data_IF_822825076484
#
_entry.id   IF_822825076484
#
_cell.length_a   1.000
_cell.length_b   1.000
_cell.length_c   1.000
_cell.angle_alpha   90.00
_cell.angle_beta   90.00
_cell.angle_gamma   90.00
#
_symmetry.space_group_name_H-M   'P 1'
#
loop_
_entity.id
_entity.type
_entity.pdbx_description
1 polymer ?
#
# COMPACT_ATOMS: atom_id res chain seq x y z
N UNK A 1 20.40 5.17 -29.00
CA UNK A 1 18.96 4.99 -28.97
C UNK A 1 18.25 5.17 -27.88
N UNK A 2 17.84 6.68 -27.65
CA UNK A 2 16.83 6.50 -26.56
C UNK A 2 15.55 6.28 -26.63
N UNK A 3 15.17 5.43 -25.84
CA UNK A 3 13.84 4.52 -25.70
C UNK A 3 12.62 5.75 -25.64
N UNK A 4 11.90 5.71 -26.57
CA UNK A 4 10.54 6.66 -26.57
C UNK A 4 9.80 6.04 -25.36
N UNK A 5 8.87 7.32 -24.29
CA UNK A 5 8.16 6.88 -23.23
C UNK A 5 6.70 5.51 -24.15
N UNK A 6 6.69 5.81 -25.40
CA UNK A 6 5.72 4.65 -25.84
C UNK A 6 6.65 2.74 -25.73
N UNK A 7 7.65 3.32 -25.92
CA UNK A 7 8.39 1.76 -26.53
C UNK A 7 8.53 1.37 -24.98
N UNK A 8 9.04 2.15 -23.81
CA UNK A 8 8.99 1.91 -22.47
C UNK A 8 7.56 1.18 -21.97
N UNK A 9 6.58 2.21 -22.20
CA UNK A 9 5.12 1.46 -21.97
C UNK A 9 4.81 0.56 -22.24
N UNK A 10 5.22 0.36 -23.30
CA UNK A 10 4.50 -1.14 -24.33
C UNK A 10 5.30 -2.13 -23.87
N UNK A 11 6.49 -2.37 -23.40
CA UNK A 11 7.21 -3.47 -22.87
C UNK A 11 7.06 -3.83 -21.71
N UNK A 12 6.72 -2.64 -20.44
CA UNK A 12 5.89 -3.08 -19.25
C UNK A 12 4.49 -3.53 -19.33
N UNK A 13 3.63 -3.35 -20.60
CA UNK A 13 2.30 -3.56 -20.32
C UNK A 13 2.62 -5.02 -20.92
N UNK A 14 3.72 -5.51 -22.45
CA UNK A 14 3.94 -6.83 -22.46
C UNK A 14 4.33 -7.72 -21.18
N UNK A 15 5.22 -7.36 -20.24
CA UNK A 15 6.11 -8.41 -19.20
C UNK A 15 4.54 -8.26 -18.37
N UNK A 16 4.28 -7.32 -17.73
CA UNK A 16 3.14 -7.41 -16.85
C UNK A 16 2.03 -8.49 -17.36
N UNK A 17 1.51 -8.50 -18.75
CA UNK A 17 0.48 -9.24 -19.26
C UNK A 17 1.19 -10.62 -19.48
N UNK A 18 2.46 -11.22 -19.59
CA UNK A 18 3.49 -12.41 -19.67
C UNK A 18 3.18 -12.81 -18.42
N UNK A 19 3.77 -11.98 -17.60
CA UNK A 19 3.90 -12.65 -16.16
C UNK A 19 2.18 -12.86 -15.54
N UNK A 20 1.33 -11.80 -15.74
CA UNK A 20 -0.18 -12.15 -15.63
C UNK A 20 -0.37 -13.66 -16.35
N UNK A 21 0.20 -13.62 -17.08
CA UNK A 21 -0.74 -15.16 -17.63
C UNK A 21 -0.03 -16.22 -17.05
N UNK A 22 1.37 -16.37 -17.18
CA UNK A 22 1.98 -17.39 -16.94
C UNK A 22 1.89 -17.69 -15.02
N UNK A 23 0.89 -16.76 -14.29
CA UNK A 23 0.77 -16.52 -13.07
C UNK A 23 -0.31 -17.75 -12.90
N UNK A 24 -1.30 -17.55 -13.83
CA UNK A 24 -2.73 -17.95 -13.88
C UNK A 24 -2.16 -19.24 -14.28
N UNK A 25 -1.68 -18.99 -15.45
CA UNK A 25 -1.28 -20.67 -16.26
C UNK A 25 -0.75 -22.23 -14.99
N UNK A 26 0.87 -21.50 -14.56
CA UNK A 26 1.51 -22.27 -14.67
C UNK A 26 1.49 -22.44 -12.67
N UNK A 27 1.76 -20.79 -12.21
CA UNK A 27 1.59 -20.91 -10.31
C UNK A 27 0.33 -20.78 -9.86
N UNK A 28 -0.93 -20.68 -10.47
CA UNK A 28 -2.15 -21.09 -10.04
C UNK A 28 -2.58 -19.21 -8.85
N UNK A 29 -1.43 -18.53 -9.16
CA UNK A 29 -1.54 -17.52 -8.29
C UNK A 29 -2.34 -16.50 -8.47
N UNK A 30 -3.01 -15.25 -7.95
CA UNK A 30 -3.66 -13.96 -8.24
C UNK A 30 -3.05 -13.45 -9.05
N UNK A 31 -3.11 -12.84 -10.09
CA UNK A 31 -2.39 -11.45 -11.35
C UNK A 31 -1.42 -10.97 -10.27
N UNK A 32 -1.76 -10.57 -9.37
CA UNK A 32 -0.54 -9.36 -8.51
C UNK A 32 0.16 -9.84 -8.05
N UNK A 33 -0.05 -11.12 -7.31
CA UNK A 33 0.99 -12.08 -6.42
C UNK A 33 2.35 -12.76 -7.45
N UNK A 34 1.32 -13.58 -8.79
CA UNK A 34 2.12 -14.39 -9.29
C UNK A 34 3.13 -13.10 -10.47
N UNK A 35 2.59 -12.23 -10.62
CA UNK A 35 2.99 -11.14 -11.40
C UNK A 35 4.84 -10.53 -10.74
N UNK A 36 4.03 -9.95 -9.19
CA UNK A 36 5.09 -9.67 -8.66
C UNK A 36 6.31 -10.32 -8.10
N UNK A 37 5.73 -11.94 -8.20
CA UNK A 37 6.58 -13.26 -7.77
C UNK A 37 7.53 -13.37 -9.11
N UNK A 38 7.32 -13.34 -9.79
CA UNK A 38 7.90 -14.11 -11.38
C UNK A 38 9.21 -12.49 -11.35
N UNK A 39 8.68 -10.97 -11.72
CA UNK A 39 9.20 -10.04 -11.63
C UNK A 39 10.45 -10.47 -10.79
N UNK A 40 10.45 -10.56 -9.98
CA UNK A 40 11.17 -10.34 -8.51
C UNK A 40 12.50 -11.61 -8.71
N UNK A 41 11.77 -13.00 -9.12
CA UNK A 41 12.61 -14.14 -9.62
C UNK A 41 13.28 -13.93 -10.71
N UNK A 42 13.18 -12.64 -11.76
CA UNK A 42 13.77 -12.55 -13.25
C UNK A 42 14.47 -11.41 -12.71
N UNK A 43 14.14 -10.44 -12.16
CA UNK A 43 15.07 -9.26 -11.79
C UNK A 43 16.00 -10.43 -10.67
N UNK A 44 15.83 -10.84 -9.79
CA UNK A 44 17.38 -11.23 -8.87
C UNK A 44 18.47 -12.73 -10.51
N UNK A 45 17.86 -13.11 -11.18
CA UNK A 45 18.31 -13.91 -12.59
C UNK A 45 18.94 -13.32 -12.85
N UNK A 46 18.57 -12.16 -13.25
CA UNK A 46 19.49 -10.86 -14.34
C UNK A 46 20.36 -10.34 -13.34
N UNK A 47 20.76 -9.89 -12.42
CA UNK A 47 21.31 -9.53 -11.50
C UNK A 47 22.27 -10.57 -11.44
N UNK A 48 22.23 -11.59 -10.50
CA UNK A 48 23.09 -12.78 -10.83
C UNK A 48 23.76 -13.38 -11.92
N UNK A 49 22.99 -13.22 -13.17
CA UNK A 49 23.30 -13.51 -14.17
C UNK A 49 24.73 -12.18 -15.07
N UNK A 50 24.40 -11.45 -14.63
CA UNK A 50 25.03 -9.72 -15.01
C UNK A 50 26.60 -9.72 -15.75
N UNK A 51 27.67 -10.87 -14.64
CA UNK A 51 28.59 -10.84 -15.29
C UNK A 51 29.07 -11.80 -16.61
N UNK A 52 27.63 -12.47 -16.75
CA UNK A 52 27.71 -13.45 -17.91
C UNK A 52 27.23 -13.08 -19.04
N UNK A 53 25.89 -12.17 -19.29
CA UNK A 53 25.70 -11.44 -20.28
C UNK A 53 25.83 -10.11 -19.85
N UNK A 54 26.58 -9.22 -19.94
CA UNK A 54 26.17 -7.92 -20.14
C UNK A 54 25.34 -6.96 -20.87
N UNK A 55 25.21 -7.76 -22.34
CA UNK A 55 24.12 -6.96 -22.85
C UNK A 55 22.70 -6.54 -22.02
N UNK A 56 22.54 -8.12 -22.16
CA UNK A 56 20.98 -7.97 -21.44
C UNK A 56 20.74 -7.34 -20.40
N UNK A 57 21.75 -7.66 -18.95
CA UNK A 57 21.85 -6.45 -18.00
C UNK A 57 22.03 -5.12 -18.56
N UNK A 58 22.68 -4.60 -19.58
CA UNK A 58 22.48 -3.03 -19.75
C UNK A 58 21.70 -2.48 -20.27
N UNK A 59 20.83 -3.60 -21.09
CA UNK A 59 19.20 -3.45 -21.31
C UNK A 59 18.70 -2.49 -21.16
N UNK A 60 18.33 -3.75 -19.38
CA UNK A 60 17.38 -3.58 -18.28
C UNK A 60 17.75 -2.57 -17.51
N UNK A 61 19.18 -2.03 -17.13
CA UNK A 61 19.86 -1.06 -16.01
C UNK A 61 19.36 0.10 -17.41
N UNK A 62 19.35 0.59 -18.55
CA UNK A 62 18.86 1.67 -19.33
C UNK A 62 17.64 1.48 -19.43
N UNK A 63 17.06 0.51 -19.31
CA UNK A 63 15.37 0.44 -19.50
C UNK A 63 14.45 1.41 -17.92
N UNK A 64 15.28 0.71 -17.07
CA UNK A 64 15.24 1.51 -15.61
C UNK A 64 15.58 3.18 -15.66
N UNK A 65 16.61 3.05 -15.77
CA UNK A 65 17.17 4.65 -15.88
C UNK A 65 16.53 5.24 -17.01
N UNK A 66 15.87 5.15 -17.82
CA UNK A 66 14.96 6.17 -18.63
C UNK A 66 13.90 6.35 -17.83
N UNK A 67 13.00 5.39 -17.39
CA UNK A 67 11.95 5.98 -16.21
C UNK A 67 12.19 6.53 -15.03
N UNK A 68 11.44 8.15 -15.19
CA UNK A 68 11.39 8.47 -14.35
C UNK A 68 10.41 8.08 -13.33
N UNK A 69 10.58 6.68 -13.10
CA UNK A 69 9.52 5.88 -11.68
C UNK A 69 8.66 6.91 -10.56
N UNK A 70 9.72 7.90 -10.28
CA UNK A 70 9.27 8.95 -9.12
C UNK A 70 8.32 9.67 -9.76
N UNK A 71 8.20 10.01 -10.82
CA UNK A 71 6.89 10.86 -11.56
C UNK A 71 5.90 10.48 -11.83
N UNK A 72 6.70 8.94 -12.73
CA UNK A 72 5.73 7.81 -12.75
C UNK A 72 4.18 7.66 -11.59
N UNK A 73 4.90 7.13 -10.63
CA UNK A 73 4.17 6.56 -9.59
C UNK A 73 3.94 7.85 -8.91
N UNK A 74 4.74 8.89 -8.46
CA UNK A 74 3.77 9.78 -7.38
C UNK A 74 2.76 10.30 -8.27
N UNK A 75 2.77 10.80 -9.59
CA UNK A 75 1.76 11.73 -9.72
C UNK A 75 0.84 11.29 -11.06
N UNK A 76 1.15 10.27 -11.64
CA UNK A 76 0.77 9.06 -12.51
C UNK A 76 -0.33 8.35 -11.59
N UNK A 77 0.13 7.29 -11.06
CA UNK A 77 0.23 5.96 -10.35
C UNK A 77 -0.69 6.26 -8.77
N UNK A 78 -0.29 6.94 -8.03
CA UNK A 78 -0.64 7.07 -6.78
C UNK A 78 -2.09 8.01 -6.64
N UNK A 79 -2.33 8.99 -7.34
CA UNK A 79 -3.66 9.20 -7.38
C UNK A 79 -4.76 8.28 -8.05
N UNK A 80 -4.40 7.49 -8.55
CA UNK A 80 -5.47 6.23 -9.51
C UNK A 80 -5.66 5.93 -8.39
N UNK A 81 -4.68 4.69 -7.55
CA UNK A 81 -4.79 3.74 -6.76
C UNK A 81 -5.04 3.93 -5.35
N UNK A 82 -5.14 5.47 -4.52
CA UNK A 82 -5.63 5.69 -3.74
C UNK A 82 -7.56 5.83 -4.12
N UNK A 83 -7.02 6.50 -5.26
CA UNK A 83 -9.12 6.89 -5.27
C UNK A 83 -9.77 5.41 -5.83
N UNK A 84 -9.08 4.50 -6.45
CA UNK A 84 -9.31 3.01 -6.61
C UNK A 84 -10.12 2.43 -5.39
N UNK A 85 -8.89 2.47 -4.55
CA UNK A 85 -8.69 1.45 -3.34
C UNK A 85 -9.71 1.70 -2.48
N UNK A 86 -9.70 3.47 -2.02
CA UNK A 86 -11.14 4.21 -1.73
C UNK A 86 -12.76 3.85 -1.89
N UNK A 87 -12.87 3.95 -3.35
CA UNK A 87 -13.81 3.50 -4.03
C UNK A 87 -14.24 2.48 -4.56
N UNK A 88 -14.03 1.40 -4.28
CA UNK A 88 -13.80 0.20 -4.05
C UNK A 88 -14.00 -0.65 -3.26
N UNK A 89 -14.05 0.48 -2.05
CA UNK A 89 -14.04 -0.56 -0.55
C UNK A 89 -15.57 -1.08 0.15
N UNK A 90 -15.80 -1.57 0.63
CA UNK A 90 -17.14 -2.06 1.02
C UNK A 90 -17.51 -1.27 2.42
N UNK A 91 -18.44 -0.06 2.00
CA UNK A 91 -18.57 1.04 3.15
C UNK A 91 -19.32 0.34 4.40
N UNK A 92 -20.25 -0.41 4.49
CA UNK A 92 -20.92 -0.83 5.16
C UNK A 92 -19.95 -1.55 6.13
N UNK A 93 -18.92 -2.90 5.62
CA UNK A 93 -17.99 -3.33 6.81
C UNK A 93 -17.45 -2.14 7.20
N UNK A 94 -16.75 -1.20 6.36
CA UNK A 94 -15.84 -0.21 7.07
C UNK A 94 -16.82 0.40 8.22
N UNK A 95 -18.07 1.02 7.77
CA UNK A 95 -18.64 1.26 9.07
C UNK A 95 -18.96 0.78 10.00
N UNK A 96 -18.77 -0.70 10.30
CA UNK A 96 -18.92 -1.47 11.57
C UNK A 96 -17.97 -1.73 12.24
N UNK A 97 -16.45 -1.66 11.49
CA UNK A 97 -15.20 -1.71 11.73
C UNK A 97 -14.12 0.09 12.10
N UNK A 98 -15.21 0.75 12.01
CA UNK A 98 -14.89 2.22 12.22
C UNK A 98 -13.75 2.83 13.03
N UNK A 99 -14.25 2.66 14.06
CA UNK A 99 -13.09 2.65 15.55
C UNK A 99 -11.99 1.80 15.33
N UNK A 100 -12.06 0.55 15.48
CA UNK A 100 -10.89 -0.23 14.62
C UNK A 100 -9.83 0.04 13.66
N UNK A 101 -10.67 0.77 12.77
CA UNK A 101 -9.67 0.57 11.44
C UNK A 101 -9.35 2.58 11.92
N UNK A 102 -9.92 3.30 12.01
CA UNK A 102 -9.60 4.54 12.72
C UNK A 102 -8.45 4.65 13.79
N UNK A 103 -8.51 3.70 14.89
CA UNK A 103 -7.13 3.54 15.81
C UNK A 103 -5.93 2.90 15.14
N UNK A 104 -6.41 1.51 14.51
CA UNK A 104 -4.87 1.04 13.40
C UNK A 104 -4.55 1.59 12.22
N UNK A 105 -5.45 2.52 11.92
CA UNK A 105 -4.67 3.54 10.64
C UNK A 105 -3.98 4.75 11.39
N UNK A 106 -4.80 4.96 12.55
CA UNK A 106 -3.80 6.92 13.04
C UNK A 106 -2.66 6.39 13.58
N UNK A 107 -2.95 5.87 15.17
CA UNK A 107 -2.27 4.97 16.04
C UNK A 107 -1.04 4.66 15.56
N UNK A 108 -1.58 3.39 14.98
CA UNK A 108 -1.09 2.55 14.42
C UNK A 108 0.26 3.23 13.53
N UNK A 109 0.09 3.95 12.31
CA UNK A 109 1.21 4.14 11.54
C UNK A 109 1.78 4.98 11.88
N UNK A 110 1.24 6.19 13.05
CA UNK A 110 1.76 7.40 13.85
C UNK A 110 3.59 6.51 14.89
N UNK A 111 2.49 4.77 15.58
CA UNK A 111 3.32 4.52 16.52
C UNK A 111 4.61 3.69 15.77
N UNK A 112 3.92 3.04 14.36
CA UNK A 112 4.86 2.41 13.18
C UNK A 112 6.02 3.31 12.90
N UNK A 113 5.88 4.56 12.60
CA UNK A 113 6.77 5.62 12.05
C UNK A 113 7.52 5.73 13.24
N UNK A 114 7.44 6.37 14.49
CA UNK A 114 8.54 6.60 15.09
C UNK A 114 9.21 5.36 16.08
N UNK A 115 8.39 4.09 16.06
CA UNK A 115 9.40 3.10 16.77
C UNK A 115 10.52 2.64 15.87
N UNK A 116 9.96 2.28 14.41
CA UNK A 116 10.88 1.91 13.03
C UNK A 116 12.18 3.02 13.04
N UNK A 117 11.49 3.82 13.35
CA UNK A 117 12.45 5.52 13.38
C UNK A 117 13.38 5.20 14.43
N UNK A 118 13.01 5.00 15.30
CA UNK A 118 14.25 4.23 17.03
C UNK A 118 14.75 3.58 16.95
N UNK A 119 14.30 2.47 16.27
CA UNK A 119 15.22 0.74 15.92
C UNK A 119 16.09 1.42 15.27
N UNK A 120 15.70 1.50 14.02
CA UNK A 120 16.63 1.77 12.88
C UNK A 120 17.52 2.92 13.03
N UNK A 121 17.21 4.22 13.93
CA UNK A 121 18.65 5.00 14.87
C UNK A 121 19.30 4.49 15.83
N UNK A 122 18.56 3.67 16.67
CA UNK A 122 19.79 2.80 17.20
C UNK A 122 20.60 1.63 16.92
N UNK A 123 20.23 1.02 15.89
CA UNK A 123 21.06 0.07 15.29
C UNK A 123 22.39 1.19 14.20
N UNK A 124 21.47 2.23 13.35
CA UNK A 124 22.36 2.94 12.81
C UNK A 124 23.66 3.68 13.00
N UNK A 125 23.43 3.73 14.28
CA UNK A 125 24.49 4.64 15.33
C UNK A 125 24.23 6.30 14.74
N UNK A 126 25.99 6.71 14.59
CA UNK A 126 26.07 7.84 13.68
C UNK A 126 25.97 8.07 12.28
N UNK A 127 25.70 7.06 11.42
CA UNK A 127 25.76 6.64 10.11
C UNK A 127 24.12 7.19 9.44
N UNK A 128 23.35 7.22 10.16
CA UNK A 128 21.91 8.27 9.81
C UNK A 128 21.60 8.76 11.29
N UNK A 129 20.79 10.23 10.06
CA UNK A 129 20.02 11.26 11.36
C UNK A 129 18.90 10.80 11.47
N UNK A 130 18.20 11.36 13.00
CA UNK A 130 17.12 10.85 13.33
C UNK A 130 15.85 11.55 12.24
N UNK A 131 16.03 12.28 11.58
CA UNK A 131 15.01 12.88 10.38
C UNK A 131 15.04 12.16 9.21
N UNK A 132 16.64 11.66 8.88
CA UNK A 132 16.45 10.34 8.09
C UNK A 132 15.36 8.96 8.34
N UNK A 133 15.72 8.45 9.54
CA UNK A 133 15.59 7.46 10.27
C UNK A 133 13.60 7.89 10.13
N UNK A 134 13.18 8.96 10.72
CA UNK A 134 12.00 9.14 10.55
C UNK A 134 11.02 9.14 8.75
N UNK A 135 12.26 9.61 8.20
CA UNK A 135 11.83 9.21 6.96
C UNK A 135 11.43 7.74 6.19
N UNK A 136 12.55 7.30 6.53
CA UNK A 136 12.58 5.69 6.46
C UNK A 136 11.39 5.15 7.26
N UNK A 137 11.03 5.97 8.54
CA UNK A 137 9.77 5.25 9.16
C UNK A 137 8.60 5.57 8.39
N UNK A 138 8.29 6.54 8.17
CA UNK A 138 7.29 6.81 7.40
C UNK A 138 7.19 5.92 6.02
N UNK A 139 8.22 5.89 5.17
CA UNK A 139 7.93 4.95 3.67
C UNK A 139 7.59 3.87 4.73
N UNK A 140 8.34 3.06 5.33
CA UNK A 140 7.84 1.61 5.06
C UNK A 140 6.64 1.21 6.22
N UNK A 141 6.25 1.96 6.93
CA UNK A 141 5.14 2.01 7.64
C UNK A 141 3.85 1.76 6.65
N UNK A 142 3.71 2.21 5.34
CA UNK A 142 3.03 2.27 4.50
C UNK A 142 2.23 0.33 4.01
N UNK A 143 1.65 -0.13 4.02
CA UNK A 143 0.98 -1.61 3.53
C UNK A 143 -0.07 -2.06 2.98
N UNK A 144 1.04 -2.60 1.51
CA UNK A 144 -0.34 -3.52 0.59
C UNK A 144 -1.54 -4.23 1.24
N UNK A 145 -2.28 -3.80 0.88
CA UNK A 145 -3.28 -4.92 1.58
C UNK A 145 -3.62 -6.35 0.33
N UNK A 146 -3.22 -5.35 -0.91
CA UNK A 146 -4.26 -6.36 -1.85
C UNK A 146 -3.42 -7.94 -2.28
N UNK A 147 -1.95 -8.23 -2.33
CA UNK A 147 -1.88 -9.65 -2.15
C UNK A 147 -2.36 -10.48 -1.41
N UNK A 148 -2.46 -9.55 0.09
CA UNK A 148 -3.01 -10.92 1.08
C UNK A 148 -4.77 -10.72 0.74
N UNK A 149 -5.62 -9.85 0.54
CA UNK A 149 -7.06 -9.81 0.65
C UNK A 149 -7.38 -10.64 -0.77
N UNK A 150 -6.43 -10.78 -1.38
CA UNK A 150 -6.87 -12.06 -2.56
C UNK A 150 -6.67 -13.05 -2.02
N UNK A 151 -5.36 -13.27 -1.23
CA UNK A 151 -5.32 -14.80 -0.45
C UNK A 151 -6.36 -14.81 0.71
N UNK A 152 -6.90 -14.16 1.52
CA UNK A 152 -7.58 -14.23 2.08
C UNK A 152 -9.13 -14.59 1.59
N UNK A 153 -9.23 -13.94 0.56
CA UNK A 153 -10.78 -14.23 0.03
C UNK A 153 -10.82 -15.83 -0.46
N UNK A 154 -10.22 -16.52 -0.48
CA UNK A 154 -10.09 -17.98 -0.91
C UNK A 154 -10.15 -19.05 0.49
N UNK A 155 -9.06 -18.53 1.86
CA UNK A 155 -8.90 -18.82 2.54
C UNK A 155 -10.57 -18.65 3.70
N UNK A 156 -11.90 -18.61 3.25
CA UNK A 156 -12.71 -18.51 4.30
C UNK A 156 -12.83 -17.30 5.39
N UNK A 157 -11.54 -16.62 5.50
CA UNK A 157 -11.40 -15.50 6.60
C UNK A 157 -12.41 -14.44 6.90
N UNK A 158 -13.07 -14.10 7.97
CA UNK A 158 -14.13 -13.45 8.11
C UNK A 158 -14.01 -12.08 7.37
N UNK A 159 -15.21 -11.51 6.71
CA UNK A 159 -15.10 -10.13 6.32
C UNK A 159 -14.55 -9.13 7.10
N UNK A 160 -15.12 -8.70 8.54
CA UNK A 160 -14.40 -8.00 9.44
C UNK A 160 -13.09 -7.99 8.84
N UNK A 161 -12.14 -8.66 9.09
CA UNK A 161 -11.09 -8.69 8.99
C UNK A 161 -10.23 -8.67 7.93
N UNK A 162 -11.05 -8.61 6.73
CA UNK A 162 -10.41 -7.89 5.75
C UNK A 162 -11.09 -6.74 5.54
N UNK A 163 -11.85 -5.92 5.56
CA UNK A 163 -12.60 -4.93 5.76
C UNK A 163 -11.38 -4.02 6.65
N UNK A 164 -10.95 -4.56 7.92
CA UNK A 164 -10.18 -3.85 8.41
C UNK A 164 -9.08 -3.55 7.88
N UNK A 165 -8.02 -4.56 7.38
CA UNK A 165 -6.89 -4.81 6.71
C UNK A 165 -7.45 -3.62 5.55
N UNK A 166 -8.15 -3.53 4.46
CA UNK A 166 -8.42 -3.24 3.61
C UNK A 166 -8.46 -1.36 4.10
N UNK A 167 -9.44 -0.82 5.44
CA UNK A 167 -9.38 -0.05 5.55
C UNK A 167 -7.96 0.76 6.53
N UNK A 168 -7.39 0.14 7.33
CA UNK A 168 -6.25 0.45 7.78
C UNK A 168 -5.49 0.68 6.51
N UNK A 169 -4.79 -0.37 5.19
CA UNK A 169 -3.95 -0.05 4.52
C UNK A 169 -3.95 1.22 3.89
N UNK A 170 -5.47 1.77 3.35
CA UNK A 170 -5.96 2.91 2.64
C UNK A 170 -5.32 3.98 3.35
N UNK A 171 -5.85 4.06 4.63
CA UNK A 171 -5.89 5.67 5.66
C UNK A 171 -4.13 5.52 6.00
N UNK A 172 -3.85 4.15 6.18
CA UNK A 172 -2.53 4.47 6.47
C UNK A 172 -1.36 4.62 5.17
N UNK A 173 -1.24 4.47 4.29
CA UNK A 173 -1.24 5.31 2.78
C UNK A 173 -1.16 6.34 2.73
N UNK A 174 -2.72 7.43 2.77
CA UNK A 174 -2.46 8.44 3.22
C UNK A 174 -1.57 8.85 3.73
N UNK A 175 -1.75 8.83 5.45
CA UNK A 175 -1.26 8.85 6.83
C UNK A 175 0.09 9.53 6.37
N UNK A 176 0.90 8.02 6.05
CA UNK A 176 2.15 8.06 5.81
C UNK A 176 2.68 8.76 4.73
N UNK A 177 2.37 8.79 3.43
CA UNK A 177 2.40 10.05 2.40
C UNK A 177 2.57 11.03 2.76
N UNK A 178 1.66 11.86 3.92
CA UNK A 178 1.74 13.11 4.49
C UNK A 178 2.92 13.33 5.51
N UNK A 179 3.09 12.61 6.58
CA UNK A 179 4.02 12.43 6.94
C UNK A 179 5.51 12.59 6.32
N UNK A 180 5.38 11.65 5.30
CA UNK A 180 6.94 11.64 4.58
C UNK A 180 6.90 13.13 4.03
N UNK A 181 6.49 13.13 3.46
CA UNK A 181 6.43 14.66 2.57
C UNK A 181 6.75 15.71 3.21
N UNK A 182 6.35 16.11 4.57
CA UNK A 182 6.49 16.65 5.33
C UNK A 182 7.91 16.80 6.04
N UNK A 183 8.26 15.17 6.44
CA UNK A 183 9.85 15.28 7.31
C UNK A 183 10.56 15.32 5.96
N UNK A 184 10.72 15.40 4.41
CA UNK A 184 11.69 15.91 3.37
C UNK A 184 11.43 17.22 3.48
N UNK A 185 10.33 17.91 3.55
CA UNK A 185 10.48 19.42 3.40
C UNK A 185 10.67 19.63 5.11
N UNK A 186 10.97 19.22 6.20
CA UNK A 186 11.60 19.73 7.64
C UNK A 186 13.02 19.53 7.39
N UNK A 187 13.51 18.28 6.62
CA UNK A 187 14.79 18.07 6.43
C UNK A 187 15.44 18.65 5.37
N UNK A 188 14.95 19.67 4.48
CA UNK A 188 15.09 20.89 3.48
C UNK A 188 15.19 21.99 4.32
N UNK A 189 15.40 21.89 5.84
CA UNK A 189 15.75 23.42 6.44
C UNK A 189 14.69 23.96 6.73
N UNK A 190 13.45 23.53 6.38
CA UNK A 190 12.25 24.67 7.23
C UNK A 190 12.31 23.12 8.40
N UNK A 191 12.69 23.71 9.58
CA UNK A 191 12.53 22.88 10.38
C UNK A 191 11.73 23.60 11.88
N UNK A 192 10.18 23.60 11.42
CA UNK A 192 9.29 24.29 12.38
C UNK A 192 9.77 23.27 14.02
N UNK A 193 9.50 23.94 15.08
CA UNK A 193 9.33 23.62 16.20
C UNK A 193 8.39 21.81 16.01
N UNK A 194 8.30 20.66 16.85
CA UNK A 194 7.82 19.79 16.99
C UNK A 194 5.80 20.24 16.97
N UNK A 195 5.84 20.98 17.26
CA UNK A 195 4.34 21.32 17.72
C UNK A 195 4.07 21.78 16.36
N UNK A 196 4.79 22.81 15.74
CA UNK A 196 4.45 23.34 14.09
C UNK A 196 4.12 22.17 13.48
N UNK A 197 5.21 21.28 13.58
CA UNK A 197 4.97 20.30 12.39
C UNK A 197 3.42 19.36 12.43
N UNK A 198 3.15 19.36 13.70
CA UNK A 198 2.12 18.51 14.28
C UNK A 198 0.44 19.35 13.92
N UNK A 199 0.71 20.68 13.73
CA UNK A 199 -0.23 21.41 13.08
C UNK A 199 -0.09 21.90 11.55
N UNK A 200 0.96 21.48 10.99
CA UNK A 200 1.10 21.34 9.98
C UNK A 200 0.33 20.34 9.14
N UNK A 201 0.72 18.93 9.67
CA UNK A 201 -0.15 17.89 8.96
C UNK A 201 -1.57 17.66 9.42
N UNK A 202 -2.19 18.33 10.26
CA UNK A 202 -2.86 18.14 10.58
C UNK A 202 -3.89 19.12 9.80
N UNK A 203 -3.66 20.41 9.51
CA UNK A 203 -3.90 21.13 8.64
C UNK A 203 -4.29 20.79 7.30
N UNK A 204 -2.48 20.09 6.58
CA UNK A 204 -2.95 19.25 5.35
C UNK A 204 -3.53 18.25 5.04
N UNK A 205 -4.10 17.61 6.15
CA UNK A 205 -4.69 16.07 5.83
C UNK A 205 -6.06 16.75 5.67
N UNK A 206 -6.44 17.99 7.08
CA UNK A 206 -8.01 18.37 7.09
C UNK A 206 -8.21 18.70 6.07
N UNK A 207 -7.49 19.45 4.96
CA UNK A 207 -7.51 20.67 3.91
C UNK A 207 -7.88 19.99 2.81
N UNK A 208 -7.24 18.90 2.50
CA UNK A 208 -7.00 17.39 1.65
C UNK A 208 -8.26 16.61 1.28
N UNK A 209 -8.60 16.03 2.70
CA UNK A 209 -10.11 15.34 3.10
C UNK A 209 -11.51 16.44 2.75
N UNK A 210 -10.85 17.66 3.01
CA UNK A 210 -12.13 18.78 2.79
C UNK A 210 -12.27 19.46 1.35
N UNK A 211 -11.06 19.55 0.87
CA UNK A 211 -11.47 19.24 -0.90
C UNK A 211 -11.93 17.85 -1.64
N UNK A 212 -11.06 16.78 -0.97
CA UNK A 212 -11.97 15.34 -1.79
C UNK A 212 -12.80 15.37 -1.56
N UNK A 213 -13.67 15.74 -0.21
CA UNK A 213 -15.31 15.57 0.07
C UNK A 213 -15.78 16.47 -1.33
N UNK A 214 -15.74 17.99 -0.98
CA UNK A 214 -16.28 19.05 -1.68
C UNK A 214 -16.44 18.53 -3.40
N UNK A 215 -15.45 18.46 -3.46
CA UNK A 215 -15.44 17.87 -5.39
C UNK A 215 -15.97 16.67 -5.39
N UNK A 216 -15.83 15.31 -4.78
CA UNK A 216 -16.97 14.22 -5.12
C UNK A 216 -18.05 14.40 -4.94
N UNK A 217 -18.79 15.67 -3.88
CA UNK A 217 -20.65 16.06 -3.75
C UNK A 217 -20.53 16.58 -5.18
N UNK A 218 -19.36 17.63 -6.07
CA UNK A 218 -19.70 18.74 -7.34
C UNK A 218 -19.97 17.67 -8.13
N UNK A 219 -19.43 16.44 -8.38
CA UNK A 219 -18.79 14.93 -9.22
C UNK A 219 -20.09 14.80 -9.36
N UNK A 220 -20.69 13.90 -7.93
CA UNK A 220 -22.07 13.18 -7.48
C UNK A 220 -22.79 14.06 -8.33
N UNK A 221 -23.22 15.13 -8.06
CA UNK A 221 -24.64 16.07 -8.45
C UNK A 221 -24.26 16.02 -10.00
N UNK A 222 -23.10 16.35 -11.23
CA UNK A 222 -23.02 16.48 -11.92
C UNK A 222 -23.11 15.19 -12.64
N UNK A 223 -22.73 13.43 -12.34
CA UNK A 223 -23.69 12.62 -12.73
C UNK A 223 -24.70 12.58 -12.55
N UNK A 224 -25.28 13.00 -11.41
CA UNK A 224 -26.92 12.80 -11.49
C UNK A 224 -27.89 13.60 -12.70
N UNK A 225 -27.40 14.56 -13.45
CA UNK A 225 -27.76 14.95 -14.45
C UNK A 225 -27.77 14.23 -15.51
N UNK A 226 -27.10 13.36 -15.53
CA UNK A 226 -26.62 12.93 -17.29
C UNK A 226 -26.73 11.44 -17.13
N UNK A 227 -27.39 10.29 -17.97
CA UNK A 227 -27.20 8.87 -17.20
C UNK A 227 -26.46 8.31 -18.96
N UNK A 228 -25.12 8.70 -18.37
CA UNK A 228 -24.30 7.99 -19.66
C UNK A 228 -23.06 7.41 -18.76
N UNK A 229 -22.69 6.09 -18.84
CA UNK A 229 -21.72 5.70 -18.42
C UNK A 229 -20.18 6.49 -18.42
N UNK A 230 -20.07 6.26 -19.97
CA UNK A 230 -18.99 7.48 -20.11
C UNK A 230 -18.69 8.44 -19.66
N UNK A 231 -19.75 9.21 -19.07
CA UNK A 231 -19.47 10.66 -18.66
C UNK A 231 -19.30 9.94 -17.52
N UNK A 232 -20.10 9.16 -16.73
CA UNK A 232 -19.82 8.73 -15.15
C UNK A 232 -18.39 8.78 -14.81
N UNK A 233 -17.36 8.17 -15.91
CA UNK A 233 -16.12 7.31 -15.86
C UNK A 233 -15.48 8.76 -15.93
N UNK A 234 -15.60 9.52 -16.60
CA UNK A 234 -14.72 10.43 -17.22
C UNK A 234 -14.66 11.48 -16.06
N UNK A 235 -15.79 12.16 -15.49
CA UNK A 235 -16.04 12.52 -14.17
C UNK A 235 -15.11 12.27 -13.18
N UNK A 236 -15.30 10.30 -12.72
CA UNK A 236 -14.77 10.07 -12.04
C UNK A 236 -13.34 10.01 -12.03
N UNK A 237 -12.71 10.11 -13.11
CA UNK A 237 -11.49 10.31 -13.29
C UNK A 237 -10.70 11.11 -13.52
N UNK A 238 -11.46 12.23 -13.45
CA UNK A 238 -11.34 14.08 -13.33
C UNK A 238 -11.16 14.51 -12.31
N UNK A 239 -12.34 13.82 -11.49
CA UNK A 239 -11.91 13.79 -9.63
C UNK A 239 -10.63 13.22 -9.28
N UNK A 240 -10.39 11.97 -9.66
CA UNK A 240 -9.64 10.91 -8.94
C UNK A 240 -7.50 12.29 -9.56
N UNK A 241 -7.87 12.71 -10.98
CA UNK A 241 -6.50 13.19 -11.19
C UNK A 241 -6.58 14.84 -10.73
N UNK A 242 -7.88 15.66 -11.21
CA UNK A 242 -7.92 16.73 -10.81
C UNK A 242 -7.89 17.10 -9.27
N UNK A 243 -8.58 16.30 -8.70
CA UNK A 243 -8.84 16.63 -6.86
C UNK A 243 -7.33 16.33 -6.72
N UNK A 244 -6.93 15.67 -7.03
CA UNK A 244 -5.48 15.43 -6.40
C UNK A 244 -4.31 16.59 -7.00
N UNK A 245 -4.12 16.81 -8.21
CA UNK A 245 -3.69 18.25 -8.49
C UNK A 245 -4.27 19.17 -7.78
N UNK A 246 -5.55 19.70 -7.92
CA UNK A 246 -6.00 20.80 -7.46
C UNK A 246 -5.64 21.01 -5.79
N UNK A 247 -5.22 19.57 -4.83
CA UNK A 247 -4.99 19.73 -3.80
C UNK A 247 -3.54 20.04 -3.16
N UNK A 248 -2.47 19.47 -4.64
CA UNK A 248 -1.16 19.37 -4.50
C UNK A 248 -0.71 20.74 -4.58
N UNK A 249 -1.38 21.65 -5.85
CA UNK A 249 -1.01 23.11 -5.80
C UNK A 249 -1.67 24.05 -4.73
N UNK A 250 -2.33 23.46 -4.08
CA UNK A 250 -3.24 24.63 -2.38
C UNK A 250 -2.38 23.94 -1.58
N UNK A 251 -0.99 23.31 -1.94
CA UNK A 251 -0.11 22.64 -1.24
C UNK A 251 -0.59 22.09 0.28
N UNK A 252 -1.59 21.46 0.03
CA UNK A 252 -2.28 20.41 1.06
C UNK A 252 -1.95 18.36 0.52
N UNK A 253 -2.90 17.90 1.09
CA UNK A 253 -2.65 16.59 0.80
C UNK A 253 -3.58 16.09 -0.31
N UNK A 254 -2.92 15.95 -1.49
CA UNK A 254 -3.29 15.18 -2.60
C UNK A 254 -3.54 13.76 -2.04
N UNK A 255 -2.88 12.80 -1.72
CA UNK A 255 -3.08 11.44 -1.03
C UNK A 255 -4.61 11.33 0.00
N UNK A 256 -4.83 11.99 0.61
CA UNK A 256 -5.94 12.63 1.48
C UNK A 256 -6.85 12.56 0.72
N UNK A 257 -6.67 13.67 0.00
CA UNK A 257 -7.57 14.07 -1.00
C UNK A 257 -8.30 12.91 -1.55
N UNK A 258 -7.52 12.11 -2.77
CA UNK A 258 -7.39 11.09 -3.47
C UNK A 258 -8.56 9.70 -2.21
N UNK A 259 -8.24 9.38 -1.40
CA UNK A 259 -8.67 8.77 -0.13
C UNK A 259 -10.13 9.07 -0.48
N UNK A 260 -10.35 10.63 0.49
CA UNK A 260 -11.66 11.03 0.43
C UNK A 260 -12.77 11.03 -0.35
N UNK A 261 -12.01 11.30 -1.54
CA UNK A 261 -13.11 11.90 -3.01
C UNK A 261 -13.19 10.24 -2.97
N UNK A 262 -12.49 9.45 -3.21
CA UNK A 262 -12.81 8.12 -3.32
C UNK A 262 -14.21 7.33 -2.74
N UNK A 263 -13.63 7.73 -1.34
CA UNK A 263 -14.94 7.28 -0.40
C UNK A 263 -16.54 8.39 -0.71
N UNK A 264 -15.87 9.32 -0.55
CA UNK A 264 -16.98 10.61 -0.65
C UNK A 264 -18.14 10.45 -1.69
N UNK A 265 -17.85 9.91 -2.98
CA UNK A 265 -18.05 9.92 -4.47
C UNK A 265 -18.76 8.28 -4.20
N UNK A 266 -18.57 7.16 -3.68
CA UNK A 266 -18.99 6.24 -3.18
C UNK A 266 -20.46 6.18 -2.36
N UNK A 267 -20.05 7.24 -1.61
CA UNK A 267 -20.84 7.40 -0.65
C UNK A 267 -22.38 8.31 -1.23
N UNK A 268 -22.31 9.12 -1.87
CA UNK A 268 -22.75 10.11 -2.58
C UNK A 268 -23.85 9.01 -3.79
N UNK A 269 -23.04 8.79 -4.31
CA UNK A 269 -23.90 7.81 -5.25
C UNK A 269 -24.54 7.07 -4.91
N UNK A 270 -24.31 6.08 -3.71
CA UNK A 270 -25.38 5.24 -2.85
C UNK A 270 -26.15 5.86 -2.65
N UNK A 271 -26.45 7.28 -1.96
CA UNK A 271 -27.04 7.50 -1.37
C UNK A 271 -28.21 8.76 -2.29
N UNK A 272 -27.81 9.06 -3.47
CA UNK A 272 -28.39 9.72 -4.55
C UNK A 272 -29.14 8.86 -5.60
N UNK A 273 -28.29 7.61 -6.38
CA UNK A 273 -28.71 7.55 -7.14
C UNK A 273 -29.15 5.35 -6.92
N UNK A 274 -28.94 5.26 -6.19
CA UNK A 274 -29.40 3.58 -5.48
C UNK A 274 -28.33 2.86 -6.21
N UNK A 275 -28.95 2.00 -7.01
CA UNK A 275 -28.35 0.66 -7.81
C UNK A 275 -28.76 0.60 -8.87
N UNK A 276 -28.04 1.20 -10.28
CA UNK A 276 -28.23 1.30 -11.48
C UNK A 276 -27.35 0.52 -12.20
N UNK A 277 -27.66 0.57 -13.70
CA UNK A 277 -26.56 -0.68 -14.19
C UNK A 277 -25.25 0.67 -14.49
N UNK A 278 -25.33 1.68 -14.50
CA UNK A 278 -23.80 2.82 -14.91
C UNK A 278 -23.16 2.82 -13.83
N UNK A 279 -23.54 2.71 -12.62
CA UNK A 279 -22.66 2.09 -11.29
C UNK A 279 -21.86 0.81 -11.58
N UNK A 280 -22.61 0.21 -12.17
CA UNK A 280 -21.97 -1.22 -12.17
C UNK A 280 -21.14 -1.16 -13.02
N UNK A 281 -20.65 -0.39 -14.56
CA UNK A 281 -20.04 -0.40 -15.60
C UNK A 281 -18.72 0.94 -14.45
N UNK A 282 -19.02 1.96 -13.75
CA UNK A 282 -17.68 2.75 -12.89
C UNK A 282 -17.29 1.78 -12.02
N UNK A 283 -18.13 0.97 -11.20
CA UNK A 283 -17.29 -0.49 -10.68
C UNK A 283 -16.62 -1.10 -11.43
N UNK A 284 -16.72 -1.26 -12.78
CA UNK A 284 -15.82 -2.84 -13.48
C UNK A 284 -14.58 -1.95 -13.66
N UNK A 285 -14.73 -0.30 -14.39
CA UNK A 285 -14.19 0.49 -14.95
C UNK A 285 -12.91 0.38 -13.40
N UNK A 286 -13.33 0.84 -12.17
CA UNK A 286 -12.28 1.62 -11.49
C UNK A 286 -11.53 -0.09 -10.64
N UNK A 287 -12.22 -0.85 -11.08
CA UNK A 287 -11.36 -2.14 -10.85
C UNK A 287 -10.25 -2.90 -11.65
N UNK A 288 -11.15 -2.51 -13.03
CA UNK A 288 -9.83 -2.81 -14.06
C UNK A 288 -8.86 -2.00 -14.02
N UNK A 289 -9.03 -0.50 -13.56
CA UNK A 289 -7.48 0.23 -13.04
C UNK A 289 -7.01 0.02 -11.78
N UNK A 290 -7.51 -0.49 -11.20
CA UNK A 290 -7.04 -1.14 -9.44
C UNK A 290 -5.88 -2.28 -10.14
N UNK A 291 -6.57 -3.28 -10.51
CA UNK A 291 -5.76 -4.75 -11.13
C UNK A 291 -4.37 -4.23 -12.23
N UNK A 292 -4.84 -3.32 -13.06
CA UNK A 292 -3.71 -2.90 -13.91
C UNK A 292 -2.48 -2.14 -13.75
N UNK A 293 -3.08 -1.06 -12.73
CA UNK A 293 -2.04 -0.17 -11.79
C UNK A 293 -1.02 -1.42 -11.25
N UNK A 294 -1.75 -1.94 -10.27
CA UNK A 294 -1.24 -2.73 -9.62
C UNK A 294 -0.16 -3.55 -10.29
N UNK A 295 -0.29 -4.43 -11.18
CA UNK A 295 0.13 -5.47 -12.27
C UNK A 295 1.60 -4.63 -12.32
N UNK A 296 1.50 -3.51 -13.08
CA UNK A 296 2.21 -2.73 -13.54
C UNK A 296 3.68 -2.02 -12.32
N UNK A 297 3.22 -1.31 -11.30
CA UNK A 297 3.74 -1.52 -10.19
C UNK A 297 5.00 -2.21 -9.75
N UNK A 298 4.41 -3.16 -9.80
CA UNK A 298 4.79 -4.48 -9.44
C UNK A 298 6.32 -5.20 -10.32
N UNK A 299 5.52 -4.89 -11.83
CA UNK A 299 6.93 -4.94 -12.74
C UNK A 299 7.98 -3.93 -12.45
N UNK A 300 7.47 -2.73 -12.47
CA UNK A 300 8.17 -1.25 -12.00
C UNK A 300 9.09 -1.85 -11.30
N UNK A 301 8.42 -2.33 -9.54
CA UNK A 301 9.30 -2.47 -8.36
C UNK A 301 10.44 -3.30 -8.88
N UNK A 302 10.01 -4.75 -9.50
CA UNK A 302 10.76 -6.08 -9.89
C UNK A 302 11.72 -5.56 -10.56
N UNK A 303 11.83 -4.59 -11.32
CA UNK A 303 12.78 -4.11 -12.38
C UNK A 303 14.14 -3.71 -12.27
N UNK A 304 13.47 -2.71 -11.29
CA UNK A 304 14.23 -1.57 -9.85
C UNK A 304 14.81 -1.93 -9.22
N UNK A 305 15.22 -3.40 -9.07
CA UNK A 305 15.57 -4.48 -8.40
C UNK A 305 16.99 -4.90 -8.79
N UNK A 306 17.07 -5.03 -10.08
CA UNK A 306 18.41 -4.97 -10.83
C UNK A 306 19.47 -3.74 -10.99
N UNK A 307 18.83 -2.65 -10.53
CA UNK A 307 19.43 -1.49 -10.19
C UNK A 307 20.19 -1.08 -8.64
N UNK A 308 19.69 -1.89 -7.65
CA UNK A 308 19.88 -2.31 -6.37
C UNK A 308 21.52 -2.90 -6.32
N UNK A 309 22.50 -2.10 -5.99
CA UNK A 309 23.74 -2.29 -5.26
C UNK A 309 23.39 -3.81 -3.90
N UNK A 310 23.71 -5.19 -4.09
CA UNK A 310 23.46 -5.79 -3.27
C UNK A 310 24.81 -6.28 -2.57
N UNK A 311 25.08 -5.37 -1.95
CA UNK A 311 26.74 -5.41 -0.81
C UNK A 311 26.23 -5.86 0.42
N UNK A 312 27.67 -5.77 1.02
CA UNK A 312 27.41 -6.18 2.51
C UNK A 312 26.44 -4.71 3.42
N UNK A 313 26.61 -3.72 2.51
CA UNK A 313 26.25 -2.78 3.75
C UNK A 313 24.14 -2.47 3.54
N UNK A 314 24.17 -3.17 2.18
CA UNK A 314 22.92 -2.95 1.79
C UNK A 314 22.22 -4.24 2.49
N UNK A 315 22.62 -5.19 3.01
CA UNK A 315 22.39 -6.38 3.84
C UNK A 315 22.45 -6.28 4.96
N UNK A 316 23.32 -5.80 5.96
CA UNK A 316 22.82 -5.58 7.33
C UNK A 316 21.85 -4.57 7.14
N UNK A 317 21.42 -3.37 6.48
CA UNK A 317 20.27 -2.24 6.69
C UNK A 317 19.00 -2.82 6.03
N UNK A 318 18.95 -3.66 5.04
CA UNK A 318 17.92 -4.28 5.08
C UNK A 318 17.24 -5.48 6.00
N UNK A 319 18.39 -6.37 6.60
CA UNK A 319 18.41 -7.26 7.82
C UNK A 319 17.81 -6.12 8.94
N UNK A 320 18.32 -5.22 8.98
CA UNK A 320 17.94 -4.61 10.54
C UNK A 320 16.59 -3.71 9.85
N UNK A 321 16.33 -3.70 8.71
CA UNK A 321 14.92 -3.02 8.52
C UNK A 321 13.74 -4.29 8.84
N UNK A 322 14.07 -5.05 8.11
CA UNK A 322 13.69 -6.57 8.22
C UNK A 322 13.12 -6.69 9.64
N UNK A 323 14.25 -6.88 10.53
CA UNK A 323 13.64 -7.34 11.91
C UNK A 323 13.02 -5.84 12.48
N UNK A 324 13.66 -5.02 12.36
CA UNK A 324 12.54 -3.84 13.16
C UNK A 324 11.29 -3.50 12.93
N UNK A 325 11.20 -3.57 11.28
CA UNK A 325 9.36 -3.50 11.13
C UNK A 325 8.53 -4.37 11.42
N UNK A 326 9.24 -5.46 11.03
CA UNK A 326 8.31 -6.79 11.47
C UNK A 326 8.17 -7.08 13.07
N UNK A 327 9.06 -6.56 13.94
CA UNK A 327 9.02 -6.78 15.39
C UNK A 327 7.92 -5.54 15.75
N UNK A 328 8.32 -4.09 15.42
CA UNK A 328 7.44 -3.17 15.54
C UNK A 328 6.10 -3.30 14.75
N UNK A 329 5.64 -3.98 13.85
CA UNK A 329 4.41 -4.57 13.56
C UNK A 329 3.87 -5.12 14.45
N UNK A 330 4.66 -6.17 15.16
CA UNK A 330 3.78 -7.16 16.42
C UNK A 330 3.83 -6.58 17.16
N UNK A 331 4.36 -5.51 18.20
CA UNK A 331 4.32 -4.99 19.06
C UNK A 331 3.01 -3.87 18.73
N UNK A 332 3.19 -3.08 17.94
CA UNK A 332 1.64 -2.11 17.80
C UNK A 332 0.85 -2.77 17.42
N UNK A 333 0.59 -3.95 16.89
CA UNK A 333 -0.75 -4.63 16.67
C UNK A 333 -1.27 -5.62 17.89
N UNK A 334 -0.33 -5.72 18.64
CA UNK A 334 -0.53 -6.42 20.27
C UNK A 334 -1.42 -5.44 20.74
N UNK A 335 -0.81 -4.12 21.16
CA UNK A 335 -1.07 -3.24 22.06
C UNK A 335 -2.38 -2.53 21.79
N UNK A 336 -2.55 -2.13 20.57
CA UNK A 336 -3.70 -1.66 19.84
C UNK A 336 -4.71 -2.82 19.91
N UNK A 337 -4.79 -4.29 19.56
CA UNK A 337 -5.73 -5.21 20.08
C UNK A 337 -5.88 -5.06 21.28
N UNK A 338 -5.09 -4.90 22.52
CA UNK A 338 -5.44 -4.64 23.68
C UNK A 338 -6.42 -4.07 24.03
N UNK A 339 -6.18 -2.83 23.28
CA UNK A 339 -6.83 -1.77 23.65
C UNK A 339 -8.05 -2.05 22.94
N UNK A 340 -8.55 -2.14 21.78
CA UNK A 340 -9.50 -2.11 21.59
C UNK A 340 -10.42 -3.36 21.97
N UNK A 341 -9.50 -4.14 22.80
CA UNK A 341 -10.55 -5.59 23.27
C UNK A 341 -10.84 -5.40 24.77
N UNK A 342 -10.32 -4.00 25.21
CA UNK A 342 -10.36 -3.65 26.48
C UNK A 342 -11.35 -2.67 26.59
N UNK A 343 -11.87 -2.18 25.14
CA UNK A 343 -12.97 -1.13 24.98
C UNK A 343 -13.88 -1.62 24.71
N UNK A 344 -13.82 -3.23 24.14
CA UNK A 344 -15.02 -3.55 23.67
C UNK A 344 -15.31 -3.06 22.39
N UNK A 345 -14.61 -2.55 21.45
CA UNK A 345 -14.59 -2.17 20.16
C UNK A 345 -14.27 -2.64 18.91
N UNK A 346 -15.26 -3.36 17.93
CA UNK A 346 -14.92 -4.43 17.14
C UNK A 346 -14.87 -5.86 17.50
N UNK A 347 -14.93 -6.84 16.38
CA UNK A 347 -14.72 -7.89 16.36
C UNK A 347 -13.00 -8.27 17.13
N UNK A 348 -13.19 -9.41 17.38
CA UNK A 348 -11.97 -9.98 17.74
C UNK A 348 -10.85 -10.74 16.34
N UNK A 349 -10.24 -9.72 16.29
CA UNK A 349 -9.17 -9.55 15.00
C UNK A 349 -7.90 -10.90 15.04
N UNK A 350 -7.62 -11.44 14.68
CA UNK A 350 -6.37 -12.35 15.06
C UNK A 350 -4.96 -11.45 14.91
N UNK A 351 -4.17 -11.45 15.81
CA UNK A 351 -3.11 -10.96 16.33
C UNK A 351 -1.99 -11.39 14.79
N UNK A 352 -1.96 -12.75 14.78
CA UNK A 352 -1.20 -12.97 13.66
C UNK A 352 -1.73 -12.99 12.50
N UNK A 353 -3.07 -12.75 11.81
CA UNK A 353 -3.34 -12.43 10.44
C UNK A 353 -3.22 -10.53 10.12
N UNK A 354 -3.34 -9.95 11.50
CA UNK A 354 -2.87 -8.92 10.94
C UNK A 354 -1.58 -8.72 11.32
N UNK A 355 -0.47 -8.95 12.21
CA UNK A 355 0.51 -8.89 11.77
C UNK A 355 1.49 -9.20 10.43
N UNK A 356 0.93 -10.62 10.21
CA UNK A 356 1.57 -11.02 8.90
C UNK A 356 0.51 -10.45 7.50
N UNK A 357 -0.45 -9.66 7.49
CA UNK A 357 -1.20 -9.09 6.45
C UNK A 357 -0.63 -7.79 6.34
N UNK A 358 0.22 -7.37 6.97
CA UNK A 358 0.77 -5.95 6.94
C UNK A 358 1.98 -5.91 5.50
N UNK A 359 1.33 -6.22 4.80
CA UNK A 359 2.56 -6.64 3.71
C UNK A 359 2.91 -5.30 3.27
N UNK A 360 4.09 -5.03 2.64
CA UNK A 360 4.90 -3.85 2.08
C UNK A 360 4.91 -4.03 0.74
N UNK A 361 4.19 -2.57 0.09
CA UNK A 361 4.11 -2.52 -1.41
C UNK A 361 4.61 -1.16 -1.93
N UNK A 362 4.22 -1.50 -3.27
CA UNK A 362 5.42 -0.45 -4.18
C UNK A 362 4.89 0.68 -4.08
N UNK A 363 3.78 1.15 -2.89
CA UNK A 363 4.60 2.49 -2.61
C UNK A 363 5.40 2.83 -1.96
N UNK A 364 5.30 2.03 -0.87
CA UNK A 364 7.67 2.11 0.12
C UNK A 364 8.34 2.64 -0.64
N UNK A 365 8.56 2.05 -1.97
CA UNK A 365 9.69 2.20 -3.05
C UNK A 365 9.07 3.51 -3.71
N UNK A 366 8.56 3.95 -4.67
CA UNK A 366 7.93 5.13 -4.96
C UNK A 366 8.67 6.10 -3.55
N UNK A 367 8.16 6.09 -2.84
CA UNK A 367 8.77 7.15 -1.51
C UNK A 367 9.90 6.97 -1.53
N UNK A 368 10.19 6.02 -1.54
CA UNK A 368 12.48 5.99 -1.30
C UNK A 368 12.88 6.36 -2.50
N UNK A 369 12.62 6.35 -3.52
CA UNK A 369 13.05 6.74 -4.69
C UNK A 369 12.89 8.29 -4.97
N UNK A 370 12.02 8.94 -4.30
CA UNK A 370 11.73 10.30 -4.05
C UNK A 370 12.22 10.92 -3.06
N UNK A 371 13.49 10.31 -2.26
CA UNK A 371 13.95 11.34 -1.14
C UNK A 371 15.46 11.80 -1.79
N UNK A 372 15.47 12.86 -1.70
CA UNK A 372 17.04 13.14 -2.14
C UNK A 372 18.07 12.71 -1.33
N UNK A 373 18.90 12.93 -2.74
CA UNK A 373 20.21 11.66 -2.97
C UNK A 373 20.77 12.44 -1.08
N UNK A 374 20.96 13.71 -1.35
CA UNK A 374 21.96 13.71 0.15
C UNK A 374 20.94 13.40 1.29
N UNK A 375 19.50 12.88 1.83
CA UNK A 375 18.99 12.51 2.83
C UNK A 375 19.13 10.97 3.04
N UNK A 376 20.35 10.39 2.79
CA UNK A 376 20.49 9.11 2.70
C UNK A 376 19.58 8.03 1.56
N UNK A 377 18.90 8.11 0.61
CA UNK A 377 18.08 7.78 -0.72
C UNK A 377 18.65 6.17 -0.66
N UNK A 378 20.13 6.03 -1.00
CA UNK A 378 20.83 5.09 -1.38
C UNK A 378 20.51 3.97 -0.57
N UNK A 379 20.50 3.61 0.91
CA UNK A 379 20.56 3.00 2.34
C UNK A 379 19.13 2.89 2.15
N UNK A 380 18.17 4.22 2.22
CA UNK A 380 16.61 3.30 2.11
C UNK A 380 16.31 3.14 0.89
N UNK A 381 16.15 2.59 -0.16
CA UNK A 381 15.87 2.07 -1.17
C UNK A 381 16.50 0.73 -1.26
N UNK A 382 17.93 0.54 -0.96
CA UNK A 382 18.24 -0.64 -0.67
C UNK A 382 17.39 -1.79 0.84
N UNK A 383 17.26 -0.85 1.44
CA UNK A 383 16.75 -1.58 2.47
C UNK A 383 15.42 -1.91 2.48
N UNK A 384 14.42 -0.66 1.82
CA UNK A 384 13.18 -0.82 1.33
C UNK A 384 13.03 -2.10 0.52
N UNK A 385 14.10 -2.59 -0.34
CA UNK A 385 13.58 -3.74 -1.29
C UNK A 385 13.82 -4.37 -0.86
N UNK A 386 15.05 -4.84 0.03
CA UNK A 386 14.71 -6.27 0.93
C UNK A 386 13.66 -6.38 2.40
N UNK A 387 12.88 -5.49 2.29
CA UNK A 387 12.03 -5.62 3.24
C UNK A 387 10.65 -6.07 2.68
N UNK A 388 10.63 -5.17 1.13
CA UNK A 388 9.17 -5.69 0.08
C UNK A 388 9.72 -7.11 -0.41
N UNK A 389 10.77 -7.44 -0.63
CA UNK A 389 11.04 -8.93 -1.17
C UNK A 389 10.90 -10.22 -0.13
N UNK A 390 11.06 -9.52 1.29
CA UNK A 390 10.58 -10.46 2.03
C UNK A 390 9.43 -10.70 2.68
N UNK A 391 8.55 -9.34 2.45
CA UNK A 391 7.41 -9.67 2.61
C UNK A 391 6.71 -10.42 1.65
N UNK A 392 7.25 -10.06 0.60
CA UNK A 392 6.21 -10.81 -0.58
C UNK A 392 6.52 -12.70 -0.58
N UNK A 393 8.22 -12.62 -0.37
CA UNK A 393 8.26 -14.26 -0.51
C UNK A 393 7.84 -14.87 1.20
N UNK A 394 8.13 -14.49 2.03
CA UNK A 394 7.92 -14.70 3.08
C UNK A 394 6.67 -14.87 3.75
N UNK A 395 6.49 -13.47 4.09
CA UNK A 395 4.96 -13.30 5.12
C UNK A 395 4.13 -13.45 3.76
N UNK A 396 3.88 -13.31 2.54
CA UNK A 396 2.92 -13.81 1.48
C UNK A 396 2.45 -15.20 1.58
N UNK A 397 3.84 -15.54 0.75
CA UNK A 397 4.17 -17.14 0.65
C UNK A 397 3.29 -17.96 1.67
N UNK A 398 3.17 -17.46 2.67
CA UNK A 398 3.40 -18.54 4.28
C UNK A 398 1.76 -18.08 4.90
N UNK A 399 1.08 -17.16 3.90
CA UNK A 399 0.05 -16.54 4.60
C UNK A 399 -1.14 -17.43 5.06
N UNK A 400 -1.33 -18.56 3.68
CA UNK A 400 -2.33 -19.69 3.40
C UNK A 400 -2.05 -20.43 4.63
N UNK A 401 -0.66 -21.17 4.77
CA UNK A 401 -0.43 -21.75 5.90
C UNK A 401 -0.80 -21.36 7.67
N UNK A 402 -0.77 -20.08 7.78
CA UNK A 402 -0.78 -19.69 9.20
C UNK A 402 -2.26 -19.55 9.00
N UNK A 403 -3.31 -19.13 7.99
CA UNK A 403 -4.70 -18.95 8.16
C UNK A 403 -5.42 -20.71 8.70
N UNK A 404 -4.95 -21.21 7.83
CA UNK A 404 -5.18 -22.83 7.70
C UNK A 404 -5.04 -23.46 9.75
N UNK A 405 -3.41 -22.86 9.70
CA UNK A 405 -2.92 -23.34 11.03
C UNK A 405 -4.03 -23.30 12.12
N UNK A 406 -4.50 -21.52 11.44
CA UNK A 406 -5.73 -21.58 12.70
C UNK A 406 -6.58 -21.63 12.56
N UNK A 407 -7.09 -21.89 11.45
CA UNK A 407 -8.72 -22.55 11.44
C UNK A 407 -8.88 -23.82 11.69
N UNK A 408 -7.36 -24.95 11.90
CA UNK A 408 -7.51 -26.12 12.56
C UNK A 408 -7.87 -25.91 14.47
N UNK A 409 -6.84 -24.92 14.76
CA UNK A 409 -6.82 -24.59 16.06
C UNK A 409 -8.58 -24.54 16.68
N UNK A 410 -8.87 -23.60 16.23
CA UNK A 410 -10.69 -22.93 16.49
C UNK A 410 -10.82 -23.58 16.26
N UNK A 411 -11.47 -25.41 15.19
CA UNK A 411 -12.26 -26.15 15.51
C UNK A 411 -11.75 -27.58 16.56
N UNK A 412 -10.50 -27.38 16.75
CA UNK A 412 -10.45 -27.99 18.10
C UNK A 412 -10.64 -27.73 19.35
N UNK A 413 -10.52 -26.80 19.91
CA UNK A 413 -11.69 -25.90 21.06
C UNK A 413 -12.97 -25.50 21.03
N UNK A 414 -13.59 -25.63 19.88
CA UNK A 414 -15.14 -25.75 19.71
C UNK A 414 -15.51 -27.55 19.80
N UNK A 415 -14.63 -28.39 19.51
CA UNK A 415 -15.42 -29.64 19.51
C UNK A 415 -15.34 -30.58 20.64
N UNK A 416 -14.64 -29.88 21.94
CA UNK A 416 -15.56 -30.37 23.29
C UNK A 416 -16.49 -30.40 23.83
N UNK A 417 -16.77 -29.19 23.56
CA UNK A 417 -18.22 -28.90 24.43
C UNK A 417 -19.94 -29.70 23.77
N UNK A 418 -19.61 -30.25 22.80
CA UNK A 418 -20.88 -31.39 22.06
C UNK A 418 -20.58 -32.72 22.45
N UNK A 419 -19.59 -32.98 22.92
CA UNK A 419 -19.60 -34.40 23.19
C UNK A 419 -19.69 -34.67 24.44
N UNK A 420 -19.84 -33.99 25.18
CA UNK A 420 -20.28 -33.84 26.76
C UNK A 420 -21.98 -33.89 27.16
N UNK A 421 -22.78 -33.14 26.13
CA UNK A 421 -24.20 -32.96 26.13
C UNK A 421 -24.94 -34.02 25.64
N UNK A 422 -24.42 -35.24 24.65
CA UNK A 422 -24.97 -36.31 24.16
C UNK A 422 -24.61 -37.65 25.07
N UNK A 423 -24.14 -37.54 26.39
CA UNK A 423 -24.12 -38.58 27.06
C UNK A 423 -24.87 -38.60 28.43
N UNK A 424 -25.67 -37.02 28.96
CA UNK A 424 -26.16 -36.71 29.82
C UNK A 424 -28.09 -36.74 29.47
N UNK A 425 -28.38 -37.28 28.47
CA UNK A 425 -29.74 -37.11 27.54
C UNK A 425 -30.68 -38.95 27.65
#
# INVERSE_FOLDING_TARGET
>A
MSMTTLEIISILVAIAAIFGWLSIRWLKLPITVGTMLLTVIVSLALSGVGGIHPPLHSFVERLVRHIDLQSVIMQGMLPLLLFAGSFLLDLDQLAREKVAVSIFAIAGTVFSIYLVAGLMWLIAGTHATWVECLIFGALISLTDPIAVLEMLRRTGVPQAIRAQLAGESLFNDGIGAVFFLTMVEVARGHAPGPLQITGILFIKAGLGIAIGIGAAWITSHLMRRVVAYQVDILLSLSLALGGYVLAETAGVSGPLEAVAAGIALRQFNRRFRGESIARADVDAFWKVVDEVQNSLLFVLLGLEIVAVPLNLQTARSGGAAILSVTAVRFAVVLLLLSIVRRLKLGHHSSAAILTWGGLRGGLSIALALSVPEDLGRSWMVGATYLVIVFSIIIQGGSMDRLVRWRSMHRIRQTAPAEAHKSQSG
#
